data_IF_589181378689
#
_entry.id   IF_589181378689
#
_cell.length_a   1.000
_cell.length_b   1.000
_cell.length_c   1.000
_cell.angle_alpha   90.00
_cell.angle_beta   90.00
_cell.angle_gamma   90.00
#
_symmetry.space_group_name_H-M   'P 1'
#
loop_
_entity.id
_entity.type
_entity.pdbx_description
1 polymer ?
#
# COMPACT_ATOMS: atom_id res chain seq x y z
N UNK A 1 -7.71 -1.07 10.58
CA UNK A 1 -5.97 -1.17 10.38
C UNK A 1 -5.63 -0.13 9.30
N UNK A 2 -4.83 0.74 9.86
CA UNK A 2 -4.54 1.88 9.34
C UNK A 2 -3.61 1.53 8.02
N UNK A 3 -3.25 1.66 6.99
CA UNK A 3 -2.65 1.80 5.95
C UNK A 3 -0.67 1.33 6.94
N UNK A 4 0.01 1.20 5.48
CA UNK A 4 1.19 0.76 6.04
C UNK A 4 2.25 1.74 7.11
N UNK A 5 1.71 3.03 6.85
CA UNK A 5 1.82 4.51 6.97
C UNK A 5 0.87 5.13 8.27
N UNK A 6 -0.37 4.59 8.00
CA UNK A 6 -1.34 4.15 9.74
C UNK A 6 -0.27 3.63 10.52
N UNK A 7 -0.16 2.26 10.25
CA UNK A 7 0.75 1.17 11.38
C UNK A 7 1.94 1.94 11.63
N UNK A 8 2.33 2.87 10.86
CA UNK A 8 3.36 3.60 11.58
C UNK A 8 3.34 5.01 12.14
N UNK A 9 2.29 4.90 12.08
CA UNK A 9 1.34 6.28 12.73
C UNK A 9 1.07 5.73 13.93
N UNK A 10 0.13 4.69 14.21
CA UNK A 10 -0.72 3.81 15.43
C UNK A 10 0.18 3.53 16.10
N UNK A 11 1.50 3.03 16.93
CA UNK A 11 2.36 2.77 17.48
C UNK A 11 2.12 1.18 18.62
N UNK A 12 2.35 0.25 16.90
CA UNK A 12 2.53 -1.09 17.43
C UNK A 12 3.47 -1.70 16.86
N UNK A 13 4.40 -0.96 17.14
CA UNK A 13 5.84 -1.96 16.43
C UNK A 13 6.90 -1.29 17.80
N UNK A 14 8.00 -2.20 17.75
CA UNK A 14 9.21 -2.45 18.34
C UNK A 14 10.55 -2.10 17.54
N UNK A 15 11.10 -0.94 17.80
CA UNK A 15 12.44 -0.96 17.35
C UNK A 15 13.15 -1.62 17.91
N UNK A 16 13.99 -2.52 17.39
CA UNK A 16 14.86 -3.24 17.87
C UNK A 16 16.22 -2.77 18.09
N UNK A 17 16.63 -2.34 18.86
CA UNK A 17 18.46 -1.42 18.91
C UNK A 17 18.42 0.01 19.12
N UNK A 18 19.12 0.54 19.99
CA UNK A 18 19.79 2.39 19.94
C UNK A 18 19.70 2.72 18.83
N UNK A 19 19.89 2.34 17.58
CA UNK A 19 19.87 3.44 16.41
C UNK A 19 18.62 3.88 15.81
N UNK A 20 18.82 5.22 16.17
CA UNK A 20 17.57 6.02 16.08
C UNK A 20 17.46 6.40 14.32
N UNK A 21 16.95 5.75 13.75
CA UNK A 21 16.73 5.58 12.24
C UNK A 21 15.68 6.35 12.36
N UNK A 22 15.07 7.54 11.09
CA UNK A 22 14.62 8.61 11.00
C UNK A 22 13.81 7.84 9.70
N UNK A 23 12.72 7.63 10.01
CA UNK A 23 11.84 7.09 8.60
C UNK A 23 10.68 8.33 7.85
N UNK A 24 11.32 8.50 6.52
CA UNK A 24 10.57 9.84 6.14
C UNK A 24 9.29 9.14 5.45
N UNK A 25 7.97 9.92 5.18
CA UNK A 25 6.94 8.97 4.69
C UNK A 25 6.57 10.40 3.77
N UNK A 26 5.89 10.42 2.89
CA UNK A 26 5.31 11.13 1.64
C UNK A 26 3.69 10.88 1.95
N UNK A 27 3.44 12.22 2.07
CA UNK A 27 1.80 12.08 1.84
C UNK A 27 1.56 12.70 0.44
N UNK A 28 1.02 12.07 -1.10
CA UNK A 28 0.99 12.19 -1.96
C UNK A 28 -0.69 12.21 -2.89
N UNK A 29 -0.77 13.43 -3.58
CA UNK A 29 -2.20 13.57 -3.99
C UNK A 29 -1.92 13.79 -5.39
N UNK A 30 -3.25 13.06 -5.75
CA UNK A 30 -3.62 13.30 -7.44
C UNK A 30 -3.96 14.47 -7.59
N UNK A 31 -3.33 15.10 -8.88
CA UNK A 31 -3.36 16.35 -9.32
C UNK A 31 -4.12 16.63 -10.60
N UNK A 32 -4.07 15.38 -11.52
CA UNK A 32 -5.04 15.61 -12.60
C UNK A 32 -6.53 15.50 -12.66
N UNK A 33 -7.22 16.07 -13.13
CA UNK A 33 -8.83 15.86 -13.45
C UNK A 33 -9.18 14.58 -13.66
N UNK A 34 -8.61 13.94 -15.27
CA UNK A 34 -8.41 12.34 -15.16
C UNK A 34 -7.74 11.46 -15.24
N UNK A 35 -8.43 10.47 -15.07
CA UNK A 35 -7.55 9.41 -14.69
C UNK A 35 -7.71 8.14 -15.77
N UNK A 36 -6.55 7.56 -15.95
CA UNK A 36 -6.55 7.12 -17.34
C UNK A 36 -7.10 5.65 -16.89
N UNK A 37 -7.81 5.25 -18.28
CA UNK A 37 -8.23 3.76 -18.24
C UNK A 37 -7.34 2.74 -17.88
N UNK A 38 -7.91 2.18 -16.88
CA UNK A 38 -7.27 0.59 -16.40
C UNK A 38 -7.48 -0.31 -17.50
N UNK A 39 -6.90 -1.18 -17.56
CA UNK A 39 -7.36 -2.27 -18.81
C UNK A 39 -7.65 -3.75 -17.87
N UNK A 40 -7.76 -3.70 -16.26
CA UNK A 40 -7.98 -4.52 -14.93
C UNK A 40 -9.09 -4.52 -14.83
N UNK A 41 -9.62 -5.97 -14.41
CA UNK A 41 -10.46 -6.13 -13.53
C UNK A 41 -10.15 -6.59 -12.22
N UNK A 42 -10.53 -6.51 -10.60
CA UNK A 42 -10.18 -6.83 -9.66
C UNK A 42 -11.44 -7.47 -8.89
N UNK A 43 -11.28 -8.41 -8.08
CA UNK A 43 -12.37 -8.99 -7.41
C UNK A 43 -12.02 -8.70 -6.44
N UNK A 44 -13.45 -8.48 -5.16
CA UNK A 44 -13.22 -8.06 -3.92
C UNK A 44 -12.62 -9.25 -2.90
N UNK A 45 -12.11 -9.46 -1.96
CA UNK A 45 -11.31 -9.71 -1.11
C UNK A 45 -12.34 -10.83 -0.36
N UNK A 46 -12.03 -11.90 -0.23
CA UNK A 46 -12.56 -13.43 -0.01
C UNK A 46 -11.52 -14.37 1.45
N UNK A 47 -12.38 -14.05 2.21
CA UNK A 47 -11.03 -15.06 3.63
C UNK A 47 -10.69 -15.97 2.52
N UNK A 48 -11.25 -17.18 1.39
CA UNK A 48 -10.37 -18.45 1.00
C UNK A 48 -9.17 -17.68 0.31
N UNK A 49 -8.75 -16.79 -0.15
CA UNK A 49 -7.91 -15.76 -0.39
C UNK A 49 -6.70 -15.82 0.67
N UNK A 50 -7.12 -15.54 1.94
CA UNK A 50 -6.18 -15.26 2.83
C UNK A 50 -5.09 -15.12 2.95
N UNK A 51 -4.87 -17.22 3.01
CA UNK A 51 -3.51 -17.41 2.85
C UNK A 51 -2.80 -17.65 2.22
N UNK A 52 -2.79 -17.33 0.95
CA UNK A 52 -1.90 -17.02 -0.19
C UNK A 52 -1.80 -15.29 -0.29
N UNK A 53 -2.72 -14.47 -0.48
CA UNK A 53 -2.39 -13.36 0.31
C UNK A 53 -1.68 -13.13 0.87
N UNK A 54 -1.61 -13.56 2.16
CA UNK A 54 -0.80 -13.33 3.45
C UNK A 54 0.56 -13.64 3.09
N UNK A 55 0.56 -14.19 2.10
CA UNK A 55 2.42 -14.69 1.66
C UNK A 55 3.16 -13.50 0.70
N UNK A 56 2.12 -13.66 -0.27
CA UNK A 56 2.77 -12.26 -1.05
C UNK A 56 2.73 -11.45 -0.10
N UNK A 57 1.80 -10.61 0.65
CA UNK A 57 1.95 -9.30 1.53
C UNK A 57 2.98 -9.49 1.89
N UNK A 58 3.42 -10.75 3.11
CA UNK A 58 4.40 -10.41 3.60
C UNK A 58 6.03 -10.38 2.80
N UNK A 59 5.89 -11.14 1.98
CA UNK A 59 6.74 -11.33 0.49
C UNK A 59 7.20 -9.92 0.18
N UNK A 60 6.36 -8.85 -0.16
CA UNK A 60 6.34 -7.62 -0.58
C UNK A 60 7.11 -6.50 0.56
N UNK A 61 6.74 -6.85 1.31
CA UNK A 61 7.02 -5.82 2.21
C UNK A 61 8.03 -6.10 3.38
N UNK A 62 8.57 -7.36 3.02
CA UNK A 62 9.53 -7.87 4.04
C UNK A 62 11.13 -7.08 3.89
N UNK A 63 11.60 -6.76 2.93
CA UNK A 63 12.97 -6.21 2.82
C UNK A 63 12.53 -4.36 3.36
N UNK A 64 11.52 -3.88 3.24
CA UNK A 64 11.14 -2.72 3.90
C UNK A 64 11.49 -2.27 4.93
N UNK A 65 10.51 -3.62 5.76
CA UNK A 65 10.34 -3.63 7.34
C UNK A 65 11.46 -4.40 7.99
N UNK A 66 12.19 -4.92 6.91
CA UNK A 66 14.07 -5.23 7.66
C UNK A 66 14.42 -4.07 7.42
N UNK A 67 14.42 -3.16 6.39
CA UNK A 67 15.59 -2.07 6.25
C UNK A 67 15.92 -0.86 7.26
N UNK A 68 14.06 -0.97 7.58
CA UNK A 68 13.60 0.14 8.31
C UNK A 68 13.74 -0.49 9.58
N UNK A 69 13.63 -1.12 10.04
CA UNK A 69 13.94 -2.69 11.00
C UNK A 69 12.93 -2.31 12.13
N UNK A 70 11.28 -2.80 11.36
CA UNK A 70 10.28 -2.67 11.59
C UNK A 70 9.74 -4.16 11.92
N UNK A 71 9.94 -4.61 13.12
CA UNK A 71 8.90 -5.98 13.69
C UNK A 71 7.63 -5.79 13.61
N UNK A 72 6.96 -6.75 13.73
CA UNK A 72 7.86 -8.57 12.97
C UNK A 72 7.90 -8.23 11.73
N UNK A 73 8.67 -8.67 11.00
CA UNK A 73 9.02 -8.67 9.43
C UNK A 73 7.90 -9.05 9.04
N UNK A 74 7.34 -10.70 9.42
CA UNK A 74 6.33 -11.22 8.41
C UNK A 74 4.98 -10.55 9.50
N UNK A 75 4.54 -9.24 9.62
CA UNK A 75 3.04 -8.46 10.18
C UNK A 75 1.73 -9.14 9.85
N UNK A 76 1.64 -9.96 8.61
CA UNK A 76 0.52 -10.10 8.39
C UNK A 76 0.48 -11.98 8.87
N UNK A 77 0.13 -12.33 9.80
CA UNK A 77 -0.06 -13.57 10.56
C UNK A 77 -1.56 -14.26 10.65
N UNK A 78 -2.89 -13.36 11.15
CA UNK A 78 -3.70 -14.01 11.08
C UNK A 78 -4.87 -13.24 10.10
N UNK A 79 -6.19 -13.73 10.12
CA UNK A 79 -7.04 -12.93 9.31
C UNK A 79 -8.14 -11.95 9.96
N UNK A 80 -7.92 -11.57 11.17
CA UNK A 80 -8.76 -10.87 12.03
C UNK A 80 -7.67 -9.62 11.97
N UNK A 81 -6.60 -9.51 11.73
CA UNK A 81 -5.81 -8.54 11.13
C UNK A 81 -6.31 -7.47 10.24
N UNK A 82 -6.93 -7.65 9.54
CA UNK A 82 -7.67 -7.51 8.26
C UNK A 82 -9.41 -7.89 7.74
N UNK A 83 -9.69 -8.04 8.76
CA UNK A 83 -11.42 -8.60 8.59
C UNK A 83 -12.09 -7.73 8.57
N UNK A 84 -12.22 -6.40 9.61
CA UNK A 84 -12.72 -4.83 9.25
C UNK A 84 -12.77 -4.73 7.65
N UNK A 85 -11.81 -4.43 7.33
CA UNK A 85 -11.24 -3.90 5.92
C UNK A 85 -10.64 -4.52 4.94
N UNK A 86 -11.18 -5.72 4.90
CA UNK A 86 -11.04 -6.99 4.04
C UNK A 86 -12.33 -6.41 2.79
N UNK A 87 -13.12 -6.25 3.14
CA UNK A 87 -14.31 -5.14 2.21
C UNK A 87 -13.76 -4.32 1.38
N UNK A 88 -12.92 -3.45 1.70
CA UNK A 88 -11.73 -2.60 0.97
C UNK A 88 -11.02 -2.82 -0.05
N UNK A 89 -10.46 -4.19 0.47
CA UNK A 89 -9.17 -4.93 -0.31
C UNK A 89 -9.94 -5.60 -1.86
N UNK A 90 -9.22 -4.99 -2.71
CA UNK A 90 -9.19 -6.05 -4.18
C UNK A 90 -8.11 -6.65 -4.49
N UNK A 91 -7.95 -7.89 -5.43
CA UNK A 91 -6.88 -8.25 -5.83
C UNK A 91 -7.48 -8.83 -7.40
N UNK A 92 -6.07 -8.21 -7.88
CA UNK A 92 -6.26 -9.07 -9.52
C UNK A 92 -5.83 -10.57 -9.85
N UNK A 93 -6.85 -11.31 -9.91
CA UNK A 93 -6.54 -12.39 -10.08
C UNK A 93 -6.73 -12.72 -11.38
N UNK A 94 -5.25 -14.11 -12.45
CA UNK A 94 -5.47 -14.51 -13.07
C UNK A 94 -5.21 -15.92 -13.21
N UNK A 95 -6.10 -16.44 -13.63
CA UNK A 95 -5.88 -18.29 -13.71
C UNK A 95 -5.44 -18.80 -12.34
N UNK A 96 -6.50 -18.18 -11.53
CA UNK A 96 -6.16 -18.81 -9.60
C UNK A 96 -4.83 -18.51 -9.06
N UNK A 97 -4.42 -17.17 -9.74
CA UNK A 97 -2.88 -16.95 -9.46
C UNK A 97 -3.21 -15.11 -8.80
N UNK A 98 -3.02 -15.34 -7.42
CA UNK A 98 -3.14 -13.54 -7.51
C UNK A 98 -2.03 -12.84 -7.75
N UNK A 99 -2.12 -11.84 -8.47
CA UNK A 99 -1.41 -11.35 -9.28
C UNK A 99 -0.74 -10.17 -8.20
N UNK A 100 -2.14 -9.37 -7.81
CA UNK A 100 -1.49 -8.31 -6.83
C UNK A 100 -2.58 -8.10 -6.40
N UNK A 101 -2.50 -7.39 -5.82
CA UNK A 101 -3.48 -6.59 -4.99
C UNK A 101 -3.74 -4.49 -4.92
N UNK A 102 -4.65 -4.32 -4.00
CA UNK A 102 -4.27 -2.75 -3.82
C UNK A 102 -5.80 -2.62 -2.63
N UNK A 103 -5.81 -1.74 -2.14
CA UNK A 103 -6.81 -1.09 -1.00
C UNK A 103 -7.43 0.11 -1.32
N UNK A 104 -8.23 0.11 -0.64
CA UNK A 104 -9.36 1.38 -1.44
C UNK A 104 -10.10 1.77 -0.22
N UNK A 105 -9.48 2.65 0.91
CA UNK A 105 -10.16 3.37 2.09
C UNK A 105 -10.63 4.39 1.81
N UNK A 106 -11.78 4.82 1.56
CA UNK A 106 -12.80 6.20 1.23
C UNK A 106 -11.74 6.62 0.07
N UNK A 107 -11.10 7.66 0.05
CA UNK A 107 -10.38 8.28 -0.81
C UNK A 107 -8.70 8.08 -0.80
N UNK A 108 -8.34 7.13 0.28
CA UNK A 108 -6.67 6.87 0.12
C UNK A 108 -6.50 5.23 -0.40
N UNK A 109 -5.55 5.55 -1.43
CA UNK A 109 -5.28 4.13 -1.51
C UNK A 109 -4.27 3.82 -1.18
N UNK A 110 -3.76 2.45 -0.45
CA UNK A 110 -2.77 1.77 0.16
C UNK A 110 -2.91 0.58 -0.16
N UNK A 111 -1.69 -0.01 0.63
CA UNK A 111 -1.24 -1.73 0.44
C UNK A 111 -0.99 -1.77 -1.30
N UNK A 112 -0.71 -0.91 -2.44
CA UNK A 112 -0.82 -1.30 -3.78
C UNK A 112 0.82 -2.47 -3.90
N UNK A 113 0.04 -3.93 -3.65
CA UNK A 113 1.30 -4.98 -3.89
C UNK A 113 1.38 -5.45 -5.60
N UNK A 114 2.35 -5.28 -5.74
CA UNK A 114 2.15 -6.80 -6.99
C UNK A 114 3.61 -8.08 -6.43
N UNK A 115 2.68 -9.10 -6.53
CA UNK A 115 3.12 -10.68 -6.74
C UNK A 115 4.86 -10.09 -7.23
N UNK A 116 5.58 -10.90 -6.52
CA UNK A 116 7.09 -10.66 -7.42
C UNK A 116 7.64 -11.61 -8.59
N UNK A 117 6.37 -12.67 -8.39
CA UNK A 117 6.66 -13.37 -9.90
C UNK A 117 6.16 -12.47 -11.19
N UNK A 118 5.20 -11.22 -11.14
CA UNK A 118 4.76 -10.51 -11.65
C UNK A 118 5.16 -9.54 -11.87
N UNK A 119 5.82 -8.67 -11.10
CA UNK A 119 6.93 -7.35 -11.63
C UNK A 119 7.56 -7.08 -12.32
N UNK A 120 7.56 -6.03 -12.43
CA UNK A 120 7.85 -5.46 -14.18
C UNK A 120 7.35 -5.40 -15.47
N UNK A 121 5.81 -5.98 -15.14
CA UNK A 121 5.05 -6.24 -16.45
C UNK A 121 4.36 -5.21 -16.43
N UNK A 122 4.20 -4.15 -16.01
CA UNK A 122 3.13 -2.95 -16.09
C UNK A 122 1.82 -3.30 -14.68
N UNK A 123 2.03 -4.43 -14.09
CA UNK A 123 0.86 -4.62 -13.26
C UNK A 123 0.26 -3.57 -12.08
N UNK A 124 1.61 -2.62 -11.44
CA UNK A 124 1.29 -2.13 -10.76
C UNK A 124 0.41 -0.80 -11.33
N UNK A 125 1.34 -0.48 -12.72
CA UNK A 125 0.13 1.05 -12.94
C UNK A 125 -1.45 0.77 -13.36
N UNK A 126 -1.78 -0.82 -13.75
CA UNK A 126 -2.58 -0.87 -13.80
C UNK A 126 -3.19 -1.08 -12.90
N UNK A 127 -3.03 -1.85 -11.25
CA UNK A 127 -3.86 -1.82 -10.14
C UNK A 127 -4.49 -0.16 -9.32
N UNK A 128 -3.06 0.57 -9.88
CA UNK A 128 -3.10 2.14 -9.29
C UNK A 128 -4.41 2.74 -10.42
N UNK A 129 -4.01 2.56 -11.29
CA UNK A 129 -5.01 3.21 -12.09
C UNK A 129 -6.70 2.70 -11.59
N UNK A 130 -6.68 1.44 -11.77
CA UNK A 130 -8.04 0.67 -11.18
C UNK A 130 -8.35 0.90 -9.98
N UNK A 131 -7.77 1.28 -8.84
CA UNK A 131 -8.03 1.87 -7.41
C UNK A 131 -8.92 2.89 -7.47
N UNK A 132 -7.85 4.28 -8.46
CA UNK A 132 -8.49 5.64 -8.86
C UNK A 132 -9.47 5.44 -9.02
N UNK A 133 -9.66 4.89 -10.28
CA UNK A 133 -11.30 4.49 -11.03
C UNK A 133 -12.28 4.14 -9.79
N UNK A 134 -11.64 3.05 -8.64
CA UNK A 134 -12.71 2.75 -7.68
C UNK A 134 -13.07 3.80 -6.75
N UNK A 135 -11.93 4.73 -5.81
CA UNK A 135 -12.60 5.75 -5.59
C UNK A 135 -13.02 6.72 -5.90
N UNK A 136 -12.71 7.12 -7.43
CA UNK A 136 -13.59 8.19 -8.05
C UNK A 136 -15.02 7.95 -8.10
N UNK A 137 -15.74 6.64 -8.32
CA UNK A 137 -16.88 6.10 -8.74
C UNK A 137 -17.53 6.07 -7.31
N UNK A 138 -16.81 6.18 -6.25
CA UNK A 138 -17.74 6.44 -4.81
C UNK A 138 -17.39 8.22 -3.95
N UNK A 139 -16.49 8.77 -4.45
CA UNK A 139 -16.51 9.95 -3.89
C UNK A 139 -15.35 10.80 -4.95
N UNK A 140 -15.64 12.37 -4.66
CA UNK A 140 -15.01 12.92 -5.45
C UNK A 140 -13.87 14.11 -5.28
N UNK A 141 -13.48 13.36 -3.22
CA UNK A 141 -12.57 13.67 -2.96
C UNK A 141 -11.29 13.37 -3.16
N UNK A 142 -10.19 14.23 -2.99
CA UNK A 142 -8.92 14.36 -3.74
C UNK A 142 -8.28 12.64 -3.55
N UNK A 143 -7.77 12.19 -4.36
CA UNK A 143 -7.17 11.00 -3.76
C UNK A 143 -5.79 10.86 -3.05
N UNK A 144 -5.69 10.63 -2.26
CA UNK A 144 -4.54 10.57 -1.46
C UNK A 144 -3.70 9.20 -1.81
N UNK A 145 -2.68 8.91 -1.39
CA UNK A 145 -1.74 7.90 -0.68
C UNK A 145 -0.21 8.33 -0.27
N UNK A 146 0.25 7.23 0.92
CA UNK A 146 1.08 7.87 1.37
C UNK A 146 2.26 6.64 1.14
N UNK A 147 3.39 7.11 0.71
CA UNK A 147 4.96 6.42 0.20
C UNK A 147 6.18 6.38 1.34
N UNK A 148 7.01 5.22 1.33
CA UNK A 148 7.94 5.85 2.04
C UNK A 148 8.83 6.45 1.30
N UNK A 149 9.77 7.07 1.59
CA UNK A 149 10.82 7.73 0.84
C UNK A 149 11.92 6.81 -0.20
N UNK A 150 12.20 6.06 0.75
CA UNK A 150 12.70 4.81 0.75
C UNK A 150 12.54 4.08 -0.72
N UNK A 151 11.09 3.85 -0.53
CA UNK A 151 10.66 3.10 -2.07
C UNK A 151 10.55 3.67 -3.14
N UNK A 152 11.96 4.25 -3.95
CA UNK A 152 12.17 4.82 -5.10
C UNK A 152 10.94 4.53 -5.92
N UNK A 153 10.87 3.42 -6.56
CA UNK A 153 10.35 2.99 -7.39
C UNK A 153 8.35 2.74 -7.43
N UNK A 154 7.84 2.87 -6.02
CA UNK A 154 6.77 3.34 -5.79
C UNK A 154 6.58 4.79 -6.12
N UNK A 155 7.37 5.63 -5.34
CA UNK A 155 7.96 7.11 -5.89
C UNK A 155 7.29 7.74 -7.17
N UNK A 156 8.47 7.27 -7.82
CA UNK A 156 8.23 7.26 -9.93
C UNK A 156 6.92 7.02 -10.11
N UNK A 157 6.57 5.47 -9.64
CA UNK A 157 5.28 5.02 -10.33
C UNK A 157 4.00 6.25 -10.25
N UNK A 158 3.87 6.58 -8.69
CA UNK A 158 3.05 7.70 -8.09
C UNK A 158 3.09 8.89 -8.89
N UNK A 159 4.38 9.09 -9.17
CA UNK A 159 4.86 10.54 -9.93
C UNK A 159 4.63 10.65 -11.38
N UNK A 160 4.85 9.63 -11.92
CA UNK A 160 4.39 9.24 -13.29
C UNK A 160 3.13 9.40 -14.04
N UNK A 161 1.82 8.54 -12.88
CA UNK A 161 0.86 8.79 -13.11
C UNK A 161 -0.42 10.05 -12.26
N UNK A 162 0.58 11.17 -11.77
CA UNK A 162 -0.09 12.47 -11.80
C UNK A 162 -0.58 12.72 -9.72
N UNK A 163 0.74 12.33 -9.45
CA UNK A 163 0.66 12.43 -8.08
C UNK A 163 2.00 12.84 -7.86
N UNK A 164 1.56 13.76 -6.93
CA UNK A 164 2.49 14.89 -6.23
C UNK A 164 2.53 15.02 -5.18
N UNK A 165 3.74 15.42 -3.91
CA UNK A 165 4.01 15.23 -2.59
C UNK A 165 3.41 16.45 -2.28
N UNK A 166 2.89 16.61 -1.26
CA UNK A 166 1.64 17.47 -0.41
C UNK A 166 2.32 17.81 1.11
N UNK A 167 2.41 16.42 1.27
CA UNK A 167 3.11 17.03 2.78
C UNK A 167 4.76 15.50 3.01
N UNK A 168 5.15 16.41 4.09
CA UNK A 168 6.51 14.96 4.50
C UNK A 168 6.68 14.57 5.99
N UNK A 169 6.32 13.49 5.95
CA UNK A 169 6.46 13.39 7.62
C UNK A 169 7.23 12.65 8.12
N UNK A 170 7.68 13.04 9.36
CA UNK A 170 8.89 12.53 9.74
C UNK A 170 9.05 11.40 11.23
N UNK A 171 9.42 10.39 10.82
CA UNK A 171 8.93 9.37 12.47
C UNK A 171 9.84 8.80 12.59
N UNK A 172 10.37 9.04 14.27
CA UNK A 172 11.84 8.66 15.01
C UNK A 172 11.11 7.68 15.76
N UNK A 173 12.09 6.30 15.64
CA UNK A 173 11.98 5.04 15.90
C UNK A 173 10.60 4.86 16.16
N UNK A 174 9.41 5.27 14.64
CA UNK A 174 8.19 4.86 15.14
C UNK A 174 7.14 6.10 15.65
N UNK A 175 7.72 6.94 16.08
CA UNK A 175 6.67 7.78 16.76
C UNK A 175 6.84 9.29 15.36
N UNK A 176 5.77 10.11 15.29
CA UNK A 176 5.91 11.19 14.69
C UNK A 176 6.35 11.78 15.72
N UNK A 177 7.59 13.28 14.79
CA UNK A 177 8.20 13.98 15.18
C UNK A 177 7.45 15.13 14.67
N UNK A 178 7.00 15.89 15.99
CA UNK A 178 6.05 17.36 16.60
C UNK A 178 6.66 18.42 15.34
#
# INVERSE_FOLDING_TARGET
MKSQFQFVRNRNFEVVGDNKMEIIAYEMRFQKDIIEQSNISCVSFEEKYFSTYMHIYNECFYEMRKTLNIEPYNFLNNYEQIKEKSKDIYLLVENEEIIGSIACYGNEIDDLIVNKKFQHKGYGKQLLLWGMQCIRKKNTEPIVLHVAEWNKNALLLYKKNGFEITNIEKFDNGKKKL
#
